data_IF_474516388054
#
_entry.id   IF_474516388054
#
_cell.length_a   1.000
_cell.length_b   1.000
_cell.length_c   1.000
_cell.angle_alpha   90.00
_cell.angle_beta   90.00
_cell.angle_gamma   90.00
#
_symmetry.space_group_name_H-M   'P 1'
#
loop_
_entity.id
_entity.type
_entity.pdbx_description
1 polymer ?
#
# COMPACT_ATOMS: atom_id res chain seq x y z
N UNK A 1 63.44 33.20 -23.18
CA UNK A 1 62.40 31.90 -22.25
C UNK A 1 61.06 31.77 -22.35
N UNK A 2 60.43 30.86 -23.15
CA UNK A 2 58.71 31.12 -22.85
C UNK A 2 58.24 30.88 -21.45
N UNK A 3 56.57 31.55 -21.60
CA UNK A 3 56.22 31.84 -20.55
C UNK A 3 55.52 30.31 -20.11
N UNK A 4 56.20 29.93 -19.49
CA UNK A 4 55.97 28.35 -18.81
C UNK A 4 55.15 28.59 -17.71
N UNK A 5 55.01 29.58 -16.75
CA UNK A 5 53.78 29.97 -16.51
C UNK A 5 52.11 29.66 -17.35
N UNK A 6 52.49 30.70 -18.39
CA UNK A 6 51.35 30.20 -19.32
C UNK A 6 51.03 29.40 -19.57
N UNK A 7 51.88 28.05 -19.81
CA UNK A 7 51.28 26.66 -20.50
C UNK A 7 50.75 25.65 -19.43
N UNK A 8 51.57 26.00 -18.08
CA UNK A 8 50.88 25.22 -17.03
C UNK A 8 49.47 25.93 -16.72
N UNK A 9 48.79 27.24 -17.08
CA UNK A 9 47.21 28.11 -16.67
C UNK A 9 46.57 27.34 -17.84
N UNK A 10 47.24 27.11 -18.99
CA UNK A 10 46.16 26.52 -20.39
C UNK A 10 46.11 25.29 -19.84
N UNK A 11 46.66 24.61 -19.52
CA UNK A 11 46.50 22.67 -19.42
C UNK A 11 45.64 22.31 -18.57
N UNK A 12 45.58 23.15 -17.24
CA UNK A 12 44.83 23.12 -16.03
C UNK A 12 43.43 23.55 -16.86
N UNK A 13 43.05 24.71 -17.47
CA UNK A 13 42.07 24.99 -18.02
C UNK A 13 41.27 24.22 -18.75
N UNK A 14 42.49 23.59 -19.62
CA UNK A 14 41.68 22.76 -20.76
C UNK A 14 40.81 21.36 -20.37
N UNK A 15 42.29 20.81 -19.01
CA UNK A 15 41.59 19.66 -18.17
C UNK A 15 40.23 19.62 -17.68
N UNK A 16 40.39 20.96 -16.93
CA UNK A 16 39.02 21.21 -16.44
C UNK A 16 38.11 21.57 -17.34
N UNK A 17 38.33 21.90 -18.39
CA UNK A 17 36.72 22.14 -19.52
C UNK A 17 36.59 20.52 -19.74
N UNK A 18 37.54 19.67 -20.49
CA UNK A 18 37.22 18.52 -20.50
C UNK A 18 36.63 17.47 -19.69
N UNK A 19 37.43 17.86 -18.50
CA UNK A 19 36.76 17.26 -17.04
C UNK A 19 34.90 17.96 -17.17
N UNK A 20 34.61 18.85 -17.24
CA UNK A 20 33.34 19.21 -17.93
C UNK A 20 32.37 19.10 -18.06
N UNK A 21 33.29 18.48 -19.60
CA UNK A 21 32.36 17.95 -20.56
C UNK A 21 32.18 16.85 -21.06
N UNK A 22 33.41 15.50 -19.98
CA UNK A 22 33.43 14.09 -20.49
C UNK A 22 32.84 13.30 -19.19
N UNK A 23 32.77 14.35 -17.78
CA UNK A 23 31.96 14.19 -16.55
C UNK A 23 30.43 13.88 -16.78
N UNK A 24 29.66 14.85 -17.85
CA UNK A 24 28.55 14.08 -17.80
C UNK A 24 28.28 12.82 -18.69
N UNK A 25 29.25 13.07 -19.36
CA UNK A 25 28.95 12.05 -20.96
C UNK A 25 29.32 10.27 -20.13
N UNK A 26 30.15 10.31 -19.12
CA UNK A 26 30.57 9.40 -18.76
C UNK A 26 30.37 8.61 -17.21
N UNK A 27 29.88 9.95 -16.66
CA UNK A 27 28.99 9.38 -15.36
C UNK A 27 27.38 10.40 -15.71
N UNK A 28 26.66 10.31 -16.53
CA UNK A 28 25.62 10.48 -16.46
C UNK A 28 24.96 10.26 -15.15
N UNK A 29 24.13 11.59 -14.75
CA UNK A 29 23.75 11.22 -13.32
C UNK A 29 22.01 11.03 -13.25
N UNK A 30 21.44 10.46 -12.62
CA UNK A 30 20.02 10.78 -12.71
C UNK A 30 19.34 11.63 -13.00
N UNK A 31 17.80 11.69 -13.56
CA UNK A 31 17.29 13.23 -13.11
C UNK A 31 17.58 13.40 -11.50
N UNK A 32 17.30 14.41 -11.06
CA UNK A 32 16.91 14.67 -9.97
C UNK A 32 15.67 14.10 -9.65
N UNK A 33 15.07 13.87 -8.22
CA UNK A 33 13.83 14.04 -7.79
C UNK A 33 12.80 15.57 -7.68
N UNK A 34 11.71 15.34 -7.92
CA UNK A 34 11.04 16.86 -7.87
C UNK A 34 11.21 17.19 -6.32
N UNK A 35 11.40 18.39 -5.93
CA UNK A 35 11.90 19.41 -4.83
C UNK A 35 10.68 18.89 -3.78
N UNK A 36 9.59 18.74 -3.86
CA UNK A 36 8.16 18.21 -3.17
C UNK A 36 8.80 16.92 -2.88
N UNK A 37 8.86 15.95 -3.75
CA UNK A 37 9.04 14.35 -3.52
C UNK A 37 10.49 14.15 -2.30
N UNK A 38 11.07 15.59 -2.25
CA UNK A 38 12.44 15.57 -1.00
C UNK A 38 11.89 15.67 0.17
N UNK A 39 11.16 16.39 0.35
CA UNK A 39 10.61 17.48 1.43
C UNK A 39 9.56 16.90 2.01
N UNK A 40 8.28 16.29 1.05
CA UNK A 40 7.09 16.33 1.76
C UNK A 40 6.66 14.77 1.42
N UNK A 41 7.25 14.17 0.76
CA UNK A 41 6.66 12.79 0.56
C UNK A 41 7.71 11.79 1.16
N UNK A 42 8.68 12.11 1.70
CA UNK A 42 9.71 11.38 1.91
C UNK A 42 9.13 10.53 3.20
N UNK A 43 8.21 11.24 3.98
CA UNK A 43 7.49 10.73 5.17
C UNK A 43 6.97 9.54 5.37
N UNK A 44 7.09 8.80 6.50
CA UNK A 44 6.68 7.37 6.65
C UNK A 44 4.73 7.85 6.65
N UNK A 45 3.70 7.21 6.02
CA UNK A 45 2.50 7.54 5.81
C UNK A 45 2.34 6.55 7.65
N UNK A 46 1.70 7.43 8.54
CA UNK A 46 1.63 6.88 9.80
C UNK A 46 -0.24 7.50 10.15
N UNK A 47 -0.83 6.48 11.01
CA UNK A 47 -2.02 6.93 11.52
C UNK A 47 -1.55 7.34 12.96
N UNK A 48 -1.68 9.15 12.95
CA UNK A 48 -1.05 9.15 14.39
C UNK A 48 -2.10 8.83 15.99
N UNK A 49 -3.06 8.45 15.50
CA UNK A 49 -3.60 7.79 16.84
C UNK A 49 -3.58 5.85 16.39
N UNK A 50 -3.36 5.84 18.02
CA UNK A 50 -2.69 4.03 18.11
C UNK A 50 -3.91 3.71 18.15
N UNK A 51 -3.85 2.16 17.98
CA UNK A 51 -5.09 1.71 17.51
C UNK A 51 -6.18 0.93 19.11
N UNK A 52 -5.34 0.48 19.82
CA UNK A 52 -6.15 0.90 21.02
C UNK A 52 -6.93 1.86 21.39
N UNK A 53 -6.80 2.82 21.27
CA UNK A 53 -8.07 4.18 21.07
C UNK A 53 -9.31 3.53 20.58
N UNK A 54 -9.51 2.42 19.80
CA UNK A 54 -10.60 2.01 19.15
C UNK A 54 -10.44 0.58 19.78
N UNK A 55 -9.80 -0.33 19.90
CA UNK A 55 -9.72 -1.47 20.47
C UNK A 55 -9.71 -1.72 21.93
N UNK A 56 -9.27 -0.80 22.72
CA UNK A 56 -9.12 -0.87 24.06
C UNK A 56 -7.36 -1.15 24.61
N UNK A 57 -6.88 -2.25 23.95
CA UNK A 57 -5.55 -2.82 23.37
C UNK A 57 -5.06 -3.01 22.59
N UNK A 58 -4.19 -2.98 21.93
CA UNK A 58 -2.84 -3.54 20.78
C UNK A 58 -3.31 -5.02 20.63
N UNK A 59 -3.85 -5.61 20.00
CA UNK A 59 -3.49 -6.88 19.74
C UNK A 59 -2.44 -7.58 20.08
N UNK A 60 -2.62 -8.80 21.09
CA UNK A 60 -0.72 -9.11 21.35
C UNK A 60 -0.72 -10.87 21.11
N UNK A 61 -2.20 -11.37 20.95
CA UNK A 61 -2.07 -13.10 20.39
C UNK A 61 -0.99 -13.25 19.44
N UNK A 62 -0.40 -14.40 20.03
CA UNK A 62 0.15 -15.51 19.28
C UNK A 62 -0.27 -15.83 17.69
N UNK A 63 0.45 -16.23 16.97
CA UNK A 63 0.45 -16.60 15.85
C UNK A 63 0.09 -15.83 14.89
N UNK A 64 -0.52 -16.19 13.55
CA UNK A 64 -0.42 -15.18 12.02
C UNK A 64 -1.76 -15.05 12.00
N UNK A 65 -1.98 -14.01 11.79
CA UNK A 65 -3.51 -13.28 11.61
C UNK A 65 -4.13 -13.31 9.62
N UNK A 66 -2.55 -13.36 9.21
CA UNK A 66 -3.13 -13.98 8.05
C UNK A 66 -3.37 -14.91 7.46
N UNK A 67 -3.41 -15.94 8.13
CA UNK A 67 -3.73 -17.37 7.97
C UNK A 67 -5.20 -17.54 8.33
N UNK A 68 -6.23 -17.04 9.62
CA UNK A 68 -8.13 -17.01 8.94
C UNK A 68 -8.30 -15.77 8.42
N UNK A 69 -7.31 -14.92 7.86
CA UNK A 69 -8.02 -13.90 6.89
C UNK A 69 -7.83 -14.80 5.09
N UNK A 70 -6.86 -15.61 5.45
CA UNK A 70 -6.90 -16.46 3.87
C UNK A 70 -8.06 -17.39 4.07
N UNK A 71 -8.81 -17.75 5.44
CA UNK A 71 -9.60 -18.66 5.29
C UNK A 71 -11.11 -18.24 4.89
N UNK A 72 -11.54 -16.97 5.82
CA UNK A 72 -12.29 -16.25 4.90
C UNK A 72 -12.28 -15.28 3.33
N UNK A 73 -11.34 -15.16 2.97
CA UNK A 73 -11.22 -15.08 1.63
C UNK A 73 -11.47 -16.33 1.22
N UNK A 74 -11.14 -17.85 1.53
CA UNK A 74 -11.39 -19.26 0.63
C UNK A 74 -13.24 -19.41 0.45
N UNK A 75 -13.45 -18.78 1.98
CA UNK A 75 -15.08 -18.75 1.94
C UNK A 75 -15.64 -17.76 1.31
N UNK A 76 -14.91 -16.59 0.86
CA UNK A 76 -15.93 -15.80 0.04
C UNK A 76 -15.88 -16.44 -1.30
N UNK A 77 -14.83 -16.84 -2.04
CA UNK A 77 -14.36 -17.70 -3.05
C UNK A 77 -15.60 -18.78 -3.46
N UNK A 78 -15.41 -19.24 -2.36
CA UNK A 78 -16.85 -20.82 -2.48
C UNK A 78 -18.08 -20.52 -2.31
N UNK A 79 -18.50 -19.01 -2.01
CA UNK A 79 -19.46 -18.57 -1.80
C UNK A 79 -19.79 -17.08 -3.05
N UNK A 80 -19.08 -16.96 -3.73
CA UNK A 80 -18.77 -15.76 -4.27
C UNK A 80 -20.05 -14.94 -4.89
N UNK A 81 -20.60 -15.98 -6.32
CA UNK A 81 -22.36 -15.43 -6.31
C UNK A 81 -23.30 -15.44 -4.98
N UNK A 82 -23.34 -15.76 -3.94
CA UNK A 82 -24.01 -15.60 -3.24
C UNK A 82 -24.03 -14.19 -2.28
N UNK A 83 -22.47 -13.90 -2.42
CA UNK A 83 -22.00 -13.00 -1.66
C UNK A 83 -21.67 -11.51 -2.49
N UNK A 84 -21.84 -11.60 -3.65
CA UNK A 84 -21.55 -10.84 -4.65
C UNK A 84 -23.19 -10.00 -4.88
N UNK A 85 -24.36 -10.97 -4.82
CA UNK A 85 -25.50 -10.13 -4.66
C UNK A 85 -25.65 -9.96 -3.65
N UNK A 86 -25.44 -10.24 -2.46
CA UNK A 86 -25.77 -9.42 -1.39
C UNK A 86 -25.13 -8.36 -0.98
N UNK A 87 -23.66 -8.52 -0.98
CA UNK A 87 -23.27 -7.12 -1.71
C UNK A 87 -23.70 -6.17 -2.45
N UNK A 88 -23.90 -6.38 -3.60
CA UNK A 88 -25.44 -5.86 -4.41
C UNK A 88 -26.56 -4.89 -4.06
N UNK A 89 -27.21 -6.33 -3.23
CA UNK A 89 -28.22 -5.72 -2.90
C UNK A 89 -28.10 -4.30 -1.49
N UNK A 90 -27.20 -5.00 -0.95
CA UNK A 90 -26.95 -3.97 -0.06
C UNK A 90 -26.40 -2.31 -1.12
N UNK A 91 -25.42 -2.14 -2.00
CA UNK A 91 -25.55 -1.17 -2.73
C UNK A 91 -26.90 0.02 -3.20
N UNK A 92 -27.68 -1.01 -3.43
CA UNK A 92 -29.00 -1.14 -3.81
C UNK A 92 -29.70 -0.45 -2.81
N UNK A 93 -29.61 -0.78 -1.04
CA UNK A 93 -30.33 -0.30 -0.17
C UNK A 93 -31.57 -1.19 -0.31
N UNK A 94 -31.76 -2.61 -0.84
CA UNK A 94 -32.44 -3.65 -0.97
C UNK A 94 -32.51 -4.30 0.74
N UNK A 95 -33.98 -4.59 1.01
CA UNK A 95 -34.09 -5.15 2.55
C UNK A 95 -33.20 -6.44 2.42
N UNK A 96 -32.14 -6.59 3.33
CA UNK A 96 -31.76 -7.82 3.30
C UNK A 96 -33.42 -8.91 4.40
N UNK A 97 -32.96 -10.49 3.88
CA UNK A 97 -34.01 -11.29 3.87
C UNK A 97 -33.09 -11.94 5.44
N UNK A 98 -31.83 -11.76 5.68
CA UNK A 98 -30.61 -12.54 6.35
C UNK A 98 -29.33 -12.59 5.89
N UNK A 99 -28.56 -12.92 7.01
CA UNK A 99 -27.36 -13.43 6.21
C UNK A 99 -26.85 -14.63 6.29
N UNK A 100 -26.32 -15.24 5.04
CA UNK A 100 -25.75 -16.18 4.50
C UNK A 100 -24.81 -17.00 6.11
N UNK A 101 -24.93 -18.39 6.04
CA UNK A 101 -24.01 -18.97 7.36
C UNK A 101 -22.46 -18.65 6.86
N UNK A 102 -22.13 -18.44 5.54
CA UNK A 102 -20.35 -17.76 5.39
C UNK A 102 -20.58 -16.71 5.85
N UNK A 103 -21.11 -15.74 6.06
CA UNK A 103 -20.94 -14.47 6.35
C UNK A 103 -20.37 -14.41 7.79
N UNK A 104 -21.39 -15.56 8.47
CA UNK A 104 -21.35 -15.64 10.45
C UNK A 104 -19.64 -16.03 10.81
N UNK A 105 -18.92 -17.20 9.75
CA UNK A 105 -18.31 -18.07 9.53
C UNK A 105 -17.25 -16.95 9.01
N UNK A 106 -17.30 -16.00 8.29
CA UNK A 106 -16.16 -15.04 8.09
C UNK A 106 -15.85 -13.77 8.94
N UNK A 107 -16.92 -13.85 10.04
CA UNK A 107 -17.07 -12.64 11.01
C UNK A 107 -16.58 -13.24 11.97
N UNK A 108 -16.10 -14.51 12.28
CA UNK A 108 -15.61 -15.29 13.38
C UNK A 108 -14.35 -15.29 12.90
N UNK A 109 -13.66 -15.44 11.90
CA UNK A 109 -12.27 -15.75 10.77
C UNK A 109 -11.46 -14.49 11.17
N UNK A 110 -12.37 -13.09 10.93
CA UNK A 110 -11.74 -12.13 11.00
C UNK A 110 -11.77 -11.82 12.52
N UNK A 111 -12.48 -12.19 13.46
CA UNK A 111 -12.75 -11.74 14.81
C UNK A 111 -10.91 -12.51 15.48
N UNK A 112 -10.79 -13.80 15.00
CA UNK A 112 -9.77 -14.53 15.34
C UNK A 112 -8.81 -14.25 14.92
N UNK A 113 -8.30 -13.59 13.45
CA UNK A 113 -7.46 -13.08 13.32
C UNK A 113 -6.73 -11.47 13.72
N UNK A 114 -8.03 -10.85 14.14
CA UNK A 114 -7.94 -9.60 14.88
C UNK A 114 -7.38 -9.72 16.44
N UNK A 115 -7.38 -10.81 17.11
CA UNK A 115 -6.81 -11.10 18.30
C UNK A 115 -5.29 -10.90 17.98
N UNK A 116 -4.84 -11.69 16.76
CA UNK A 116 -3.22 -11.64 16.76
C UNK A 116 -2.50 -10.07 16.60
N UNK A 117 -1.43 -10.08 17.33
CA UNK A 117 -0.31 -9.62 17.03
C UNK A 117 -0.01 -8.67 15.80
N UNK A 118 0.04 -9.64 14.52
CA UNK A 118 0.60 -9.43 13.35
C UNK A 118 -0.03 -9.99 12.12
N UNK A 119 0.15 -9.89 10.97
CA UNK A 119 -0.26 -10.56 9.99
C UNK A 119 1.16 -10.58 8.87
N UNK A 120 1.33 -11.66 8.00
CA UNK A 120 1.94 -12.16 7.08
C UNK A 120 1.10 -13.20 6.03
N UNK A 121 0.63 -12.42 5.07
CA UNK A 121 -0.17 -12.47 4.25
C UNK A 121 0.87 -12.56 2.62
N UNK A 122 1.45 -11.93 2.22
CA UNK A 122 1.81 -11.78 1.30
C UNK A 122 3.03 -13.21 0.87
N UNK A 123 3.10 -13.87 0.14
CA UNK A 123 4.29 -15.12 -0.33
C UNK A 123 3.76 -16.30 0.75
N UNK A 124 3.05 -15.78 1.83
CA UNK A 124 2.70 -16.79 2.47
C UNK A 124 1.09 -17.62 1.71
N UNK A 125 0.04 -16.89 1.74
CA UNK A 125 -1.40 -17.26 1.00
C UNK A 125 -0.96 -16.48 -0.35
N UNK A 126 0.22 -16.13 -0.96
CA UNK A 126 -0.42 -15.85 -2.10
C UNK A 126 0.91 -16.13 -2.88
N UNK A 127 0.84 -16.57 -4.26
CA UNK A 127 2.37 -16.55 -5.40
C UNK A 127 3.11 -16.02 -4.64
N UNK A 128 4.62 -16.61 -5.00
CA UNK A 128 5.72 -15.86 -5.08
C UNK A 128 6.11 -14.51 -5.70
N UNK A 129 5.28 -14.09 -6.09
CA UNK A 129 5.20 -13.00 -7.68
C UNK A 129 4.52 -11.97 -7.39
N UNK A 130 5.42 -10.44 -7.54
CA UNK A 130 4.73 -9.74 -7.34
C UNK A 130 3.75 -9.23 -9.08
N UNK A 131 2.61 -8.90 -9.37
CA UNK A 131 2.44 -8.66 -10.33
C UNK A 131 2.33 -7.21 -10.86
N UNK A 132 2.97 -6.43 -11.86
CA UNK A 132 3.04 -4.71 -12.01
C UNK A 132 1.70 -4.13 -12.47
N UNK A 133 1.00 -4.16 -11.77
CA UNK A 133 -0.30 -3.89 -11.51
C UNK A 133 -0.60 -2.64 -10.39
N UNK A 134 -2.02 -1.57 -11.25
CA UNK A 134 -2.35 -0.93 -10.33
C UNK A 134 -2.86 -1.25 -8.92
N UNK A 135 -4.46 -2.79 -9.41
CA UNK A 135 -4.49 -3.13 -8.30
C UNK A 135 -3.82 -4.33 -7.88
N UNK A 136 -3.78 -4.48 -6.38
CA UNK A 136 -2.78 -5.62 -6.00
C UNK A 136 -4.24 -6.61 -5.61
N UNK A 137 -4.11 -7.96 -6.60
CA UNK A 137 -5.56 -8.88 -6.38
C UNK A 137 -5.99 -9.08 -4.87
N UNK A 138 -4.74 -9.77 -4.07
CA UNK A 138 -4.66 -10.13 -2.41
C UNK A 138 -5.90 -9.02 -1.89
N UNK A 139 -5.14 -7.83 -1.87
CA UNK A 139 -5.37 -6.49 -1.21
C UNK A 139 -7.16 -6.54 -1.26
N UNK A 140 -7.32 -6.07 -2.96
CA UNK A 140 -9.03 -6.63 -3.01
C UNK A 140 -9.78 -7.36 -2.33
N UNK A 141 -9.12 -8.86 -2.09
CA UNK A 141 -10.18 -9.54 -1.45
C UNK A 141 -10.18 -9.96 -0.26
N UNK A 142 -8.98 -9.27 0.36
CA UNK A 142 -9.12 -8.92 2.28
C UNK A 142 -10.08 -7.74 2.09
N UNK A 143 -9.93 -6.42 0.82
CA UNK A 143 -10.98 -5.77 1.13
C UNK A 143 -12.24 -6.32 1.04
N UNK A 144 -12.79 -6.82 0.19
CA UNK A 144 -13.70 -7.51 -0.08
C UNK A 144 -14.68 -8.21 1.38
N UNK A 145 -13.55 -9.21 1.70
CA UNK A 145 -14.02 -9.85 3.34
C UNK A 145 -14.47 -8.56 4.19
N UNK A 146 -13.67 -7.74 4.61
CA UNK A 146 -13.73 -6.73 5.38
C UNK A 146 -14.80 -6.14 5.06
N UNK A 147 -15.31 -5.65 3.77
CA UNK A 147 -16.58 -5.13 3.28
C UNK A 147 -18.08 -6.24 3.91
N UNK A 148 -18.24 -6.98 3.83
CA UNK A 148 -18.85 -8.52 3.88
C UNK A 148 -19.33 -7.98 5.59
N UNK A 149 -18.09 -8.11 6.15
CA UNK A 149 -17.86 -8.11 8.02
C UNK A 149 -18.87 -6.79 8.21
N UNK A 150 -18.14 -5.84 7.70
CA UNK A 150 -18.97 -4.26 8.16
C UNK A 150 -19.98 -4.57 7.93
N UNK A 151 -20.76 -4.95 6.55
CA UNK A 151 -22.29 -4.77 6.69
C UNK A 151 -22.65 -5.81 7.49
N UNK A 152 -22.24 -6.83 7.45
CA UNK A 152 -22.75 -7.98 8.73
C UNK A 152 -23.11 -7.50 9.98
N UNK A 153 -22.08 -6.06 10.06
CA UNK A 153 -22.06 -5.36 11.42
C UNK A 153 -23.37 -4.33 11.42
N UNK A 154 -23.89 -3.89 10.12
CA UNK A 154 -24.74 -2.80 10.06
C UNK A 154 -26.51 -3.53 9.99
N UNK A 155 -25.92 -5.12 9.61
CA UNK A 155 -27.38 -6.27 10.45
C UNK A 155 -27.95 -6.09 11.85
N UNK A 156 -26.40 -6.30 12.30
CA UNK A 156 -26.68 -6.62 14.01
C UNK A 156 -26.70 -5.39 14.31
N UNK A 157 -26.52 -4.23 13.89
CA UNK A 157 -26.73 -2.96 14.77
C UNK A 157 -28.57 -2.65 14.31
N UNK A 158 -28.96 -2.93 12.92
CA UNK A 158 -30.21 -2.53 12.97
C UNK A 158 -31.73 -3.72 13.38
N UNK A 159 -30.67 -4.78 13.78
CA UNK A 159 -31.62 -5.76 14.34
C UNK A 159 -31.45 -5.34 16.30
N UNK A 160 -30.99 -4.51 16.86
CA UNK A 160 -31.06 -4.09 18.15
C UNK A 160 -29.73 -5.25 18.96
N UNK A 161 -28.92 -5.59 18.13
CA UNK A 161 -27.90 -6.40 18.14
C UNK A 161 -26.51 -5.47 18.31
N UNK A 162 -26.26 -4.40 18.85
CA UNK A 162 -25.50 -2.72 18.52
C UNK A 162 -24.03 -3.66 19.62
N UNK A 163 -24.05 -4.40 20.45
CA UNK A 163 -22.63 -4.54 20.88
C UNK A 163 -21.95 -5.58 20.27
N UNK A 164 -22.78 -6.29 19.58
CA UNK A 164 -22.05 -7.22 18.50
C UNK A 164 -21.47 -6.88 17.76
N UNK A 165 -22.21 -5.65 16.58
CA UNK A 165 -21.97 -4.86 16.07
C UNK A 165 -20.89 -3.96 15.93
N UNK A 166 -20.26 -3.09 17.23
CA UNK A 166 -19.52 -2.85 17.40
C UNK A 166 -18.29 -3.81 17.90
N UNK A 167 -17.91 -5.07 18.59
CA UNK A 167 -17.26 -6.03 18.17
C UNK A 167 -16.47 -6.36 16.65
N UNK A 168 -17.66 -6.58 15.52
CA UNK A 168 -17.48 -6.47 14.43
C UNK A 168 -16.64 -5.45 13.56
N UNK A 169 -17.04 -4.25 13.84
CA UNK A 169 -16.48 -3.12 13.74
C UNK A 169 -14.56 -2.58 13.71
N UNK A 170 -14.81 -3.30 15.16
CA UNK A 170 -12.87 -3.31 15.94
C UNK A 170 -12.53 -4.25 15.77
N UNK A 171 -12.63 -5.91 14.87
CA UNK A 171 -12.44 -6.46 14.29
C UNK A 171 -11.74 -5.85 12.79
N UNK A 172 -12.74 -5.43 12.20
CA UNK A 172 -12.31 -5.33 10.89
C UNK A 172 -11.82 -4.04 10.96
N UNK A 173 -11.29 -3.24 11.78
CA UNK A 173 -10.64 -2.07 12.24
C UNK A 173 -9.05 -2.54 12.33
N UNK A 174 -9.16 -3.83 12.70
CA UNK A 174 -7.56 -4.09 13.21
C UNK A 174 -7.35 -5.16 12.09
N UNK A 175 -8.16 -5.83 11.21
CA UNK A 175 -7.70 -6.24 9.89
C UNK A 175 -7.48 -5.04 8.93
N UNK A 176 -7.86 -4.03 8.94
CA UNK A 176 -7.17 -2.85 8.21
C UNK A 176 -6.23 -2.37 8.70
N UNK A 177 -5.61 -2.63 10.15
CA UNK A 177 -4.58 -2.14 10.71
C UNK A 177 -3.60 -3.01 10.80
N UNK A 178 -3.31 -3.94 10.49
CA UNK A 178 -2.53 -5.45 9.87
C UNK A 178 -2.24 -5.57 8.49
N UNK A 179 -3.30 -4.56 7.12
CA UNK A 179 -3.07 -4.94 6.35
C UNK A 179 -2.35 -3.46 5.70
N UNK A 180 -2.37 -2.35 6.70
CA UNK A 180 -1.93 -1.71 6.94
C UNK A 180 -0.19 -1.68 6.93
N UNK A 181 -0.06 -2.32 8.48
CA UNK A 181 1.24 -2.38 9.11
C UNK A 181 2.55 -3.88 7.92
N UNK A 182 1.39 -4.69 7.22
CA UNK A 182 2.32 -5.68 6.44
C UNK A 182 3.14 -4.90 5.70
N UNK A 183 2.69 -3.65 5.46
CA UNK A 183 3.75 -2.93 4.31
C UNK A 183 4.05 -3.32 2.88
N UNK A 184 2.92 -4.69 2.74
CA UNK A 184 3.75 -5.21 1.86
C UNK A 184 3.71 -4.33 -0.01
N UNK A 185 2.87 -4.30 -0.39
CA UNK A 185 2.32 -3.29 -1.72
C UNK A 185 1.49 -1.76 -1.31
N UNK A 186 1.60 -0.56 -1.73
CA UNK A 186 1.11 0.42 -1.48
C UNK A 186 -0.72 0.24 -1.67
N UNK A 187 -1.25 -0.98 -2.45
CA UNK A 187 -2.33 -1.11 -2.60
C UNK A 187 -3.02 -1.85 -0.95
N UNK A 188 -2.14 -2.64 -0.89
CA UNK A 188 -2.49 -3.22 0.40
C UNK A 188 -2.52 -2.13 1.61
N UNK A 189 -1.71 -1.29 1.73
CA UNK A 189 -2.08 -0.45 2.73
C UNK A 189 -2.51 0.42 2.70
N UNK A 190 -3.10 0.89 1.38
CA UNK A 190 -4.35 2.37 1.21
C UNK A 190 -5.58 1.79 1.58
N UNK A 191 -5.79 0.20 1.19
CA UNK A 191 -7.15 -0.58 1.42
C UNK A 191 -6.96 -0.73 3.09
N UNK A 192 -5.97 -1.42 3.59
CA UNK A 192 -6.28 -1.73 5.15
C UNK A 192 -6.74 0.32 5.84
N UNK A 193 -5.93 1.37 5.38
CA UNK A 193 -6.49 2.45 6.44
C UNK A 193 -7.77 2.84 5.61
N UNK A 194 -8.31 2.52 4.39
CA UNK A 194 -9.34 2.67 4.35
C UNK A 194 -10.41 1.53 4.75
N UNK A 195 -9.98 0.62 4.71
CA UNK A 195 -11.22 -0.38 6.29
C UNK A 195 -11.35 0.48 7.64
N UNK A 196 -9.96 0.86 7.83
CA UNK A 196 -9.68 1.28 9.36
C UNK A 196 -10.39 3.07 9.54
N UNK A 197 -10.75 4.25 8.53
CA UNK A 197 -11.38 4.85 8.80
C UNK A 197 -12.76 4.23 8.60
N UNK A 198 -13.52 3.64 7.56
CA UNK A 198 -14.71 3.04 7.25
C UNK A 198 -15.32 2.74 8.61
N UNK A 199 -14.40 1.69 9.44
CA UNK A 199 -14.86 0.70 10.72
C UNK A 199 -14.75 2.16 11.64
N UNK A 200 -13.99 2.87 12.17
CA UNK A 200 -13.89 3.63 12.90
C UNK A 200 -14.90 5.23 12.90
N UNK A 201 -15.68 5.43 11.47
CA UNK A 201 -16.74 6.25 11.18
C UNK A 201 -17.87 5.62 11.39
N UNK A 202 -18.33 4.10 11.60
CA UNK A 202 -19.10 3.30 11.87
C UNK A 202 -19.21 3.12 13.04
N UNK A 203 -18.36 2.74 14.23
CA UNK A 203 -18.13 3.06 14.99
C UNK A 203 -18.58 4.34 16.24
N UNK A 204 -18.29 5.50 15.83
CA UNK A 204 -18.52 6.44 15.94
C UNK A 204 -20.13 6.98 15.59
N UNK A 205 -20.50 6.38 14.83
CA UNK A 205 -21.99 6.41 15.02
C UNK A 205 -22.92 5.66 16.19
N UNK A 206 -21.99 4.12 16.18
CA UNK A 206 -23.13 3.22 16.96
C UNK A 206 -22.77 3.78 18.39
N UNK A 207 -21.55 4.37 18.63
CA UNK A 207 -20.99 4.73 20.27
C UNK A 207 -22.24 5.86 20.42
N UNK A 208 -22.09 7.11 19.66
CA UNK A 208 -23.16 8.35 19.75
C UNK A 208 -24.95 7.65 20.31
N UNK A 209 -25.13 6.58 19.70
CA UNK A 209 -26.49 6.01 19.36
C UNK A 209 -26.33 5.41 21.33
N UNK A 210 -25.78 5.30 21.67
CA UNK A 210 -25.36 4.52 22.92
C UNK A 210 -25.29 5.56 24.03
N UNK A 211 -24.80 6.79 23.69
CA UNK A 211 -24.80 7.68 24.78
C UNK A 211 -23.18 7.66 24.78
N UNK A 212 -22.64 6.78 24.30
CA UNK A 212 -20.82 6.86 24.53
C UNK A 212 -19.88 7.98 23.81
N UNK A 213 -19.82 9.08 24.66
CA UNK A 213 -19.43 9.98 23.93
C UNK A 213 -18.00 9.95 24.06
N UNK A 214 -17.57 9.35 25.12
CA UNK A 214 -15.86 9.56 24.69
C UNK A 214 -15.59 8.62 24.09
N UNK A 215 -15.93 7.90 23.61
CA UNK A 215 -15.58 6.50 23.29
C UNK A 215 -16.43 6.99 20.83
N UNK A 216 -17.58 7.38 21.39
CA UNK A 216 -17.37 8.57 20.19
C UNK A 216 -16.56 9.63 19.64
N UNK A 217 -15.96 9.98 20.56
CA UNK A 217 -15.04 11.52 20.18
C UNK A 217 -13.30 10.60 19.99
N UNK A 218 -12.81 9.19 20.16
CA UNK A 218 -12.17 8.74 20.24
C UNK A 218 -12.03 8.22 18.92
N UNK A 219 -13.13 7.65 18.43
CA UNK A 219 -13.70 7.12 16.79
C UNK A 219 -13.24 8.17 16.21
N UNK A 220 -14.03 9.30 16.34
CA UNK A 220 -13.61 10.61 15.53
C UNK A 220 -12.40 10.87 15.15
N UNK A 221 -11.63 10.55 16.04
CA UNK A 221 -10.10 11.33 16.42
C UNK A 221 -9.69 10.11 15.57
N UNK A 222 -9.68 8.88 15.33
CA UNK A 222 -9.30 7.72 15.06
C UNK A 222 -9.11 8.03 13.13
N UNK A 223 -10.71 7.86 12.47
CA UNK A 223 -10.88 8.32 11.59
C UNK A 223 -10.54 9.53 10.78
N UNK A 224 -10.24 10.43 11.30
CA UNK A 224 -9.42 11.61 10.61
C UNK A 224 -8.24 11.02 10.18
N UNK A 225 -7.45 10.51 11.74
CA UNK A 225 -6.14 10.31 11.13
C UNK A 225 -5.83 9.58 10.14
N UNK A 226 -7.09 8.20 10.31
CA UNK A 226 -7.15 7.03 9.31
C UNK A 226 -7.32 7.58 7.78
N UNK A 227 -7.86 8.39 7.56
CA UNK A 227 -8.50 9.61 6.53
C UNK A 227 -7.48 10.61 5.62
N UNK A 228 -6.99 10.71 6.70
CA UNK A 228 -5.55 11.98 6.38
C UNK A 228 -4.63 10.98 5.98
N UNK A 229 -4.43 10.11 6.60
CA UNK A 229 -3.09 9.20 6.11
C UNK A 229 -3.10 8.16 5.11
N UNK A 230 -4.68 8.12 4.87
CA UNK A 230 -4.79 7.90 3.43
C UNK A 230 -5.08 8.25 2.45
N UNK A 231 -5.84 9.52 2.34
CA UNK A 231 -5.28 11.24 1.53
C UNK A 231 -3.98 11.36 1.08
N UNK A 232 -2.43 11.39 1.65
CA UNK A 232 -1.57 10.93 1.73
C UNK A 232 -1.02 10.04 1.22
N UNK A 233 -1.34 8.35 1.16
CA UNK A 233 -1.03 7.55 0.43
C UNK A 233 -1.40 8.09 -0.81
N UNK A 234 -2.94 8.27 -1.31
CA UNK A 234 -3.19 8.81 -2.72
C UNK A 234 -2.53 9.46 -3.15
N UNK A 235 -2.16 10.54 -2.62
CA UNK A 235 -1.03 11.61 -3.14
C UNK A 235 0.30 10.97 -3.71
N UNK A 236 0.28 10.41 -2.73
CA UNK A 236 2.00 9.87 -2.94
C UNK A 236 2.13 9.02 -3.80
N UNK A 237 1.07 8.47 -3.85
CA UNK A 237 1.19 7.28 -4.96
C UNK A 237 0.64 7.80 -6.48
N UNK A 238 0.32 8.61 -7.00
CA UNK A 238 0.09 9.48 -8.24
C UNK A 238 1.23 9.96 -8.38
N UNK A 239 2.44 10.28 -7.93
CA UNK A 239 3.88 10.89 -8.22
C UNK A 239 4.44 9.32 -8.70
N UNK A 240 3.96 8.41 -8.35
CA UNK A 240 5.04 7.06 -8.73
C UNK A 240 4.13 5.85 -9.69
N UNK A 241 2.84 6.48 -9.81
CA UNK A 241 1.81 5.03 -10.52
C UNK A 241 1.20 6.30 -11.65
N UNK A 242 2.07 6.54 -12.95
CA UNK A 242 1.17 7.07 -14.23
C UNK A 242 2.28 6.71 -14.96
N UNK A 243 1.50 7.00 -16.15
CA UNK A 243 2.13 6.34 -17.35
C UNK A 243 3.19 6.94 -18.01
N UNK A 244 3.70 7.84 -16.92
CA UNK A 244 4.95 8.49 -17.49
C UNK A 244 6.10 9.11 -16.19
N UNK A 245 6.39 8.29 -15.48
CA UNK A 245 6.73 8.35 -13.90
C UNK A 245 7.84 8.82 -13.93
N UNK A 246 8.16 10.55 -13.27
CA UNK A 246 9.29 10.37 -13.35
C UNK A 246 10.46 9.59 -12.57
N UNK A 247 11.69 9.68 -13.26
CA UNK A 247 12.60 8.54 -12.82
C UNK A 247 13.38 9.36 -11.65
N UNK A 248 13.80 10.24 -11.18
CA UNK A 248 14.41 10.85 -10.28
C UNK A 248 13.43 10.46 -9.19
N UNK A 249 12.30 10.75 -9.32
CA UNK A 249 11.17 10.30 -7.95
C UNK A 249 11.64 8.84 -7.55
N UNK A 250 11.02 8.04 -8.49
CA UNK A 250 11.27 6.44 -8.34
C UNK A 250 12.82 5.89 -7.97
N UNK A 251 13.64 6.22 -8.11
CA UNK A 251 15.05 6.25 -7.78
C UNK A 251 15.60 6.50 -6.15
N UNK A 252 14.47 8.04 -5.99
CA UNK A 252 14.90 8.37 -4.45
C UNK A 252 14.38 7.95 -3.83
N UNK A 253 12.70 7.20 -4.10
CA UNK A 253 11.91 6.54 -2.92
C UNK A 253 12.45 4.85 -2.60
N UNK A 254 12.98 4.58 -4.23
CA UNK A 254 13.31 3.03 -3.86
C UNK A 254 14.66 3.60 -2.67
N UNK A 255 15.50 4.42 -2.88
CA UNK A 255 16.47 3.83 -1.88
C UNK A 255 16.50 5.21 -0.51
N UNK A 256 15.65 5.99 -0.43
CA UNK A 256 15.62 6.74 0.73
C UNK A 256 14.39 6.54 1.35
N UNK A 257 13.03 5.84 0.80
CA UNK A 257 11.70 5.70 1.79
C UNK A 257 12.16 5.28 2.55
N UNK A 258 11.77 5.31 4.07
CA UNK A 258 11.53 4.66 5.28
C UNK A 258 10.20 3.12 5.21
N UNK A 259 9.23 3.73 4.12
CA UNK A 259 7.85 2.88 4.09
C UNK A 259 8.69 1.46 3.00
N UNK A 260 8.28 0.50 3.48
CA UNK A 260 8.70 -0.87 2.38
C UNK A 260 7.66 -0.90 1.54
N UNK A 261 6.46 -0.97 1.91
CA UNK A 261 5.69 -0.64 0.70
C UNK A 261 5.76 0.52 -0.59
N UNK A 262 6.57 1.53 -0.01
CA UNK A 262 6.62 2.99 -0.79
C UNK A 262 7.92 1.99 -1.71
N UNK A 263 8.85 1.79 -0.82
CA UNK A 263 10.08 1.09 -1.66
C UNK A 263 9.91 -0.11 -2.93
N UNK A 264 9.05 -1.10 -2.54
CA UNK A 264 8.22 -1.85 -3.74
C UNK A 264 7.95 -1.57 -4.54
N UNK A 265 7.16 -0.48 -4.30
CA UNK A 265 6.03 0.28 -5.36
C UNK A 265 7.16 1.00 -6.23
N UNK A 266 8.02 1.82 -5.79
CA UNK A 266 9.01 2.32 -6.44
C UNK A 266 9.72 1.35 -7.42
N UNK A 267 9.76 0.50 -6.86
CA UNK A 267 10.63 -1.06 -7.98
C UNK A 267 10.23 -1.65 -9.01
N UNK A 268 8.65 -1.60 -8.39
CA UNK A 268 7.85 -1.84 -9.80
C UNK A 268 7.64 -0.46 -10.54
N UNK A 269 7.64 0.37 -10.49
CA UNK A 269 6.98 1.28 -11.20
C UNK A 269 8.39 1.60 -12.32
N UNK A 270 9.46 1.23 -11.25
CA UNK A 270 10.95 1.21 -12.29
C UNK A 270 11.04 0.23 -13.56
N UNK A 271 9.53 -0.44 -13.83
CA UNK A 271 9.33 -1.63 -15.18
C UNK A 271 9.16 -0.30 -15.76
N UNK A 272 8.43 0.56 -15.68
CA UNK A 272 7.67 1.83 -16.93
C UNK A 272 8.86 2.30 -17.57
N UNK A 273 9.31 2.96 -16.96
CA UNK A 273 10.90 3.13 -17.29
C UNK A 273 12.01 2.22 -18.04
N UNK A 274 11.66 1.22 -17.97
CA UNK A 274 12.45 0.47 -19.10
C UNK A 274 12.03 0.92 -20.42
N UNK A 275 10.68 1.43 -20.53
CA UNK A 275 9.92 1.62 -21.71
C UNK A 275 9.70 3.07 -22.11
N UNK A 276 9.60 3.73 -20.92
CA UNK A 276 9.27 5.40 -21.59
C UNK A 276 10.52 6.66 -20.49
N UNK A 277 11.50 6.32 -20.19
CA UNK A 277 12.62 7.05 -19.85
C UNK A 277 13.43 7.00 -21.16
N UNK A 278 13.02 9.02 -21.41
CA UNK A 278 13.88 9.63 -22.59
C UNK A 278 15.45 9.59 -22.62
N UNK A 279 15.92 9.56 -21.07
CA UNK A 279 17.23 9.71 -21.26
C UNK A 279 17.97 8.38 -20.43
N UNK A 280 19.25 8.73 -21.38
CA UNK A 280 20.07 7.32 -21.27
C UNK A 280 20.76 7.25 -20.06
N UNK A 281 20.89 8.59 -19.03
CA UNK A 281 21.76 8.38 -17.72
C UNK A 281 20.15 7.54 -16.89
N UNK A 282 19.04 7.80 -17.12
CA UNK A 282 17.73 7.34 -16.63
C UNK A 282 17.34 5.84 -16.63
N UNK A 283 17.79 4.85 -18.21
CA UNK A 283 17.74 4.17 -18.18
C UNK A 283 18.88 3.41 -17.84
N UNK A 284 20.20 3.38 -17.71
CA UNK A 284 21.39 3.04 -16.96
C UNK A 284 20.90 2.71 -15.51
N UNK A 285 20.97 3.83 -14.92
CA UNK A 285 20.62 3.93 -13.48
C UNK A 285 19.50 2.84 -13.17
N UNK A 286 18.53 3.07 -13.65
CA UNK A 286 17.03 2.00 -13.78
C UNK A 286 17.38 0.73 -13.91
N UNK A 287 18.10 0.38 -14.79
CA UNK A 287 18.93 -1.24 -14.93
C UNK A 287 19.75 -1.40 -13.98
N UNK A 288 20.46 -1.21 -13.36
CA UNK A 288 21.78 -0.85 -11.95
C UNK A 288 20.84 -1.28 -11.04
N UNK A 289 19.96 -0.28 -10.76
CA UNK A 289 18.56 -0.44 -9.71
C UNK A 289 17.89 -1.62 -9.04
N UNK A 290 17.41 -1.81 -10.53
CA UNK A 290 16.78 -3.52 -10.57
C UNK A 290 17.65 -4.57 -10.34
N UNK A 291 18.90 -4.29 -10.77
CA UNK A 291 19.47 -5.36 -10.36
C UNK A 291 20.23 -4.87 -9.23
N UNK A 292 20.45 -4.63 -8.80
CA UNK A 292 20.80 -4.52 -7.09
C UNK A 292 19.66 -4.84 -6.03
N UNK A 293 18.17 -4.70 -6.79
CA UNK A 293 17.38 -4.67 -5.43
C UNK A 293 16.81 -6.28 -6.30
N UNK A 294 17.19 -7.13 -7.18
CA UNK A 294 16.79 -8.61 -7.55
C UNK A 294 17.60 -9.23 -6.02
N UNK A 295 18.70 -8.91 -5.81
CA UNK A 295 19.35 -9.33 -4.70
C UNK A 295 19.31 -8.73 -3.00
N UNK A 296 18.12 -8.25 -3.15
CA UNK A 296 17.73 -7.50 -2.00
C UNK A 296 17.18 -8.41 -0.72
N UNK A 297 17.61 -8.08 0.39
CA UNK A 297 17.72 -9.29 1.49
C UNK A 297 15.96 -9.05 2.03
N UNK A 298 15.35 -8.16 1.73
CA UNK A 298 14.02 -7.95 1.36
C UNK A 298 13.22 -9.38 0.34
N UNK A 299 12.76 -10.41 0.51
CA UNK A 299 11.95 -10.59 -0.53
C UNK A 299 10.44 -10.25 -1.67
N UNK A 300 10.35 -9.40 -0.99
CA UNK A 300 9.28 -8.66 -1.79
C UNK A 300 9.54 -7.85 -2.11
N UNK A 301 10.74 -6.85 -2.13
CA UNK A 301 11.69 -5.74 -2.96
C UNK A 301 12.09 -6.92 -4.19
N UNK A 302 12.84 -8.17 -3.49
CA UNK A 302 13.64 -8.93 -4.55
C UNK A 302 12.31 -9.53 -5.78
N UNK A 303 11.46 -10.08 -5.18
CA UNK A 303 10.30 -9.99 -5.80
C UNK A 303 9.54 -9.08 -7.16
N UNK A 304 9.41 -8.18 -6.61
CA UNK A 304 8.96 -7.18 -6.95
C UNK A 304 10.37 -6.32 -8.23
N UNK A 305 11.59 -6.82 -8.16
CA UNK A 305 12.54 -6.19 -8.80
C UNK A 305 12.51 -7.20 -9.87
N UNK A 306 12.14 -8.39 -9.80
CA UNK A 306 12.14 -9.97 -11.03
C UNK A 306 11.39 -9.66 -11.73
N UNK A 307 10.26 -9.02 -11.30
CA UNK A 307 8.41 -8.41 -12.11
C UNK A 307 9.24 -7.31 -13.03
N UNK A 308 10.04 -6.51 -12.33
CA UNK A 308 10.64 -5.21 -13.10
C UNK A 308 11.69 -5.50 -14.17
N UNK A 309 11.96 -6.45 -14.25
CA UNK A 309 13.07 -6.57 -14.96
C UNK A 309 13.03 -7.44 -16.19
N UNK A 310 11.88 -8.51 -16.14
CA UNK A 310 10.86 -9.83 -16.37
C UNK A 310 9.87 -8.77 -17.31
N UNK A 311 9.39 -7.42 -17.03
CA UNK A 311 8.26 -7.24 -18.12
C UNK A 311 8.87 -6.99 -19.32
N UNK A 312 8.06 -7.28 -20.30
CA UNK A 312 7.94 -7.28 -21.64
C UNK A 312 6.81 -6.21 -21.77
N UNK A 313 7.49 -5.42 -23.55
CA UNK A 313 6.74 -4.70 -24.01
C UNK A 313 5.16 -4.72 -24.34
N UNK A 314 5.08 -6.14 -24.63
CA UNK A 314 3.60 -6.27 -24.43
C UNK A 314 2.41 -6.01 -23.44
N UNK A 315 3.13 -6.56 -22.74
CA UNK A 315 2.39 -6.58 -21.33
C UNK A 315 2.93 -4.54 -20.74
N UNK A 316 3.87 -3.94 -21.48
CA UNK A 316 3.38 -2.91 -20.74
C UNK A 316 2.20 -2.21 -21.58
N UNK A 317 2.43 -2.25 -22.75
CA UNK A 317 1.16 -1.75 -23.36
C UNK A 317 -0.18 -1.96 -23.02
N UNK A 318 -0.31 -2.93 -22.09
CA UNK A 318 -1.46 -3.48 -21.44
C UNK A 318 -1.95 -2.49 -19.87
N UNK A 319 -0.61 -2.14 -19.70
CA UNK A 319 -0.50 -1.62 -18.55
C UNK A 319 -1.49 -0.25 -18.36
N UNK A 320 -1.41 0.67 -19.45
CA UNK A 320 -1.96 1.75 -19.74
C UNK A 320 -3.52 1.52 -19.86
N UNK A 321 -3.82 0.35 -20.40
CA UNK A 321 -5.40 0.27 -20.61
C UNK A 321 -6.35 0.35 -18.76
N UNK A 322 -7.18 1.11 -18.68
CA UNK A 322 -7.95 1.34 -17.37
C UNK A 322 -8.71 -0.20 -17.33
#
# INVERSE_FOLDING_TARGET
>A
MGNLAGWLVSVALVGMVALLLVKPVACPSASPPETDMRYQYIKAATVAQPISIIVGAAPTGGGNAGDDYAQAVELYEANKEVLDKLLKAVYENKPLLGLPTSVDQMVELVQAGAGKAAMRYTFVHTERKIEIRGIYGPALDLETVAKIVLMAGDLYANTGQTDRAIQIRKAACVMGWHMFNEGAVVDMTSRGLAIQAMAAQDLLRLYRDKGMDAEAANASSYERAATAAWTYCGTKRQKLWNTAPKAGNLFFIAENDPGRAWRVQAVMSMAVLKFSARRTADRRINKRLITKYMSSDDPIIAAAAKSARYLKKSQFNTLGAP
#
